data_IF_781028371661
#
_entry.id   IF_781028371661
#
_cell.length_a   1.000
_cell.length_b   1.000
_cell.length_c   1.000
_cell.angle_alpha   90.00
_cell.angle_beta   90.00
_cell.angle_gamma   90.00
#
_symmetry.space_group_name_H-M   'P 1'
#
loop_
_entity.id
_entity.type
_entity.pdbx_description
1 polymer ?
#
# COMPACT_ATOMS: atom_id res chain seq x y z
N UNK A 1 -2.61 19.03 10.14
CA UNK A 1 -2.00 17.82 10.51
C UNK A 1 -0.60 17.71 10.11
N UNK A 2 -0.05 17.28 10.91
CA UNK A 2 1.58 16.63 10.38
C UNK A 2 1.57 15.38 9.14
N UNK A 3 2.42 15.31 8.82
CA UNK A 3 2.86 14.38 8.13
C UNK A 3 2.34 12.69 8.30
N UNK A 4 2.96 12.85 9.38
CA UNK A 4 2.37 11.28 10.23
C UNK A 4 1.45 11.16 10.28
N UNK A 5 0.31 12.16 10.55
CA UNK A 5 -0.64 12.11 11.03
C UNK A 5 -1.81 12.00 9.86
N UNK A 6 -0.99 12.33 8.18
CA UNK A 6 -1.87 12.45 7.14
C UNK A 6 -1.42 10.94 6.86
N UNK A 7 -0.27 10.36 6.70
CA UNK A 7 0.27 9.13 6.18
C UNK A 7 -1.31 7.61 6.86
N UNK A 8 -0.93 8.13 8.38
CA UNK A 8 -1.81 7.43 9.73
C UNK A 8 -3.10 7.36 8.91
N UNK A 9 -3.60 8.09 8.03
CA UNK A 9 -5.42 8.54 7.98
C UNK A 9 -5.54 7.67 6.40
N UNK A 10 -4.33 8.17 5.66
CA UNK A 10 -4.45 7.71 4.18
C UNK A 10 -4.26 6.22 4.32
N UNK A 11 -3.32 5.70 4.94
CA UNK A 11 -3.28 3.80 5.19
C UNK A 11 -4.21 3.51 6.34
N UNK A 12 -5.13 3.70 6.56
CA UNK A 12 -5.79 3.12 8.26
C UNK A 12 -6.01 1.67 8.11
N UNK A 13 -5.94 0.89 8.70
CA UNK A 13 -6.45 -0.46 8.60
C UNK A 13 -6.60 -1.08 9.88
N UNK A 14 -6.00 -2.22 9.77
CA UNK A 14 -6.41 -2.43 11.20
C UNK A 14 -5.43 -2.51 12.26
N UNK A 15 -5.51 -2.38 13.75
CA UNK A 15 -5.25 -1.83 14.89
C UNK A 15 -4.77 -2.89 15.89
N UNK A 16 -5.37 -3.83 15.47
CA UNK A 16 -4.97 -5.02 16.81
C UNK A 16 -3.07 -5.64 15.94
N UNK A 17 -2.63 -5.03 15.49
CA UNK A 17 -1.55 -5.64 14.67
C UNK A 17 -0.57 -4.60 13.54
N UNK A 18 0.90 -4.75 13.47
CA UNK A 18 1.35 -4.16 12.24
C UNK A 18 2.49 -4.96 11.98
N UNK A 19 3.14 -4.53 11.05
CA UNK A 19 4.18 -5.16 10.63
C UNK A 19 5.86 -4.10 10.77
N UNK A 20 6.82 -4.84 11.16
CA UNK A 20 7.80 -4.36 11.27
C UNK A 20 8.91 -5.16 10.00
N UNK A 21 10.04 -4.21 9.23
CA UNK A 21 11.11 -4.98 8.65
C UNK A 21 12.57 -4.17 9.19
N UNK A 22 13.25 -5.13 9.51
CA UNK A 22 14.63 -4.88 9.62
C UNK A 22 15.64 -5.56 8.68
N UNK A 23 16.38 -4.23 7.70
CA UNK A 23 17.17 -4.94 6.71
C UNK A 23 18.18 -5.30 7.23
N UNK A 24 19.25 -6.48 6.77
CA UNK A 24 20.06 -6.76 6.71
C UNK A 24 21.46 -6.40 5.43
N UNK A 25 22.50 -6.40 5.78
CA UNK A 25 23.17 -5.39 4.56
C UNK A 25 23.09 -6.84 3.02
N UNK A 26 22.80 -7.30 3.16
CA UNK A 26 22.73 -8.60 1.98
C UNK A 26 21.75 -8.52 1.23
N UNK A 27 21.83 -8.45 0.18
CA UNK A 27 20.84 -8.33 -1.38
C UNK A 27 20.98 -9.98 -1.51
N UNK A 28 19.76 -10.58 -1.65
CA UNK A 28 18.95 -12.21 -1.80
C UNK A 28 19.45 -11.98 -3.63
N UNK A 29 19.89 -13.29 -4.01
CA UNK A 29 19.90 -13.54 -5.43
C UNK A 29 18.53 -13.14 -6.51
N UNK A 30 18.07 -13.31 -6.23
CA UNK A 30 16.95 -12.76 -6.38
C UNK A 30 16.32 -11.23 -6.67
N UNK A 31 17.12 -10.77 -6.36
CA UNK A 31 17.21 -8.89 -6.00
C UNK A 31 16.29 -8.23 -4.81
N UNK A 32 15.45 -9.30 -4.35
CA UNK A 32 15.21 -9.07 -2.63
C UNK A 32 16.17 -8.50 -1.71
N UNK A 33 15.24 -7.39 -0.96
CA UNK A 33 16.30 -6.73 -0.01
C UNK A 33 15.94 -7.86 1.19
N UNK A 34 17.17 -8.45 1.41
CA UNK A 34 17.39 -9.46 2.64
C UNK A 34 16.86 -8.62 4.22
N UNK A 35 16.38 -9.34 4.82
CA UNK A 35 16.00 -8.90 6.33
C UNK A 35 14.96 -9.72 6.62
N UNK A 36 14.40 -9.38 7.54
CA UNK A 36 13.17 -9.76 9.11
C UNK A 36 11.97 -9.12 8.37
N UNK A 37 10.99 -9.54 8.05
CA UNK A 37 9.58 -9.28 8.01
C UNK A 37 9.20 -9.47 10.02
N UNK A 38 8.57 -9.01 10.52
CA UNK A 38 7.24 -9.81 11.91
C UNK A 38 6.43 -9.02 11.91
N UNK A 39 5.39 -9.61 12.48
CA UNK A 39 4.48 -8.92 12.41
C UNK A 39 4.25 -9.18 14.54
N UNK A 40 4.28 -7.94 14.39
CA UNK A 40 3.09 -7.48 16.32
C UNK A 40 1.88 -7.71 16.24
N UNK A 41 1.78 -8.52 17.50
CA UNK A 41 0.29 -8.51 17.79
C UNK A 41 -0.22 -7.34 18.78
N UNK A 42 -0.37 -6.16 18.93
CA UNK A 42 -0.39 -5.30 19.79
C UNK A 42 -1.44 -4.14 19.39
N UNK A 43 -2.00 -4.31 20.31
CA UNK A 43 -3.61 -3.03 20.21
C UNK A 43 -3.08 -1.57 19.92
N UNK A 44 -3.12 -0.69 19.13
CA UNK A 44 -2.55 0.23 18.79
C UNK A 44 -3.60 1.11 19.28
N UNK A 45 -2.77 2.31 20.40
CA UNK A 45 -4.03 3.64 20.49
C UNK A 45 -3.34 4.60 19.43
N UNK A 46 -4.24 5.88 19.54
CA UNK A 46 -3.58 6.91 18.26
C UNK A 46 -2.28 7.25 18.14
N UNK A 47 -1.59 7.79 19.71
CA UNK A 47 -0.50 7.94 19.80
C UNK A 47 0.24 7.17 18.78
N UNK A 48 0.60 5.18 19.75
CA UNK A 48 1.15 4.29 18.98
C UNK A 48 1.31 4.59 17.50
N UNK A 49 0.11 4.67 16.78
CA UNK A 49 -0.03 4.46 15.68
C UNK A 49 0.88 5.84 14.89
N UNK A 50 0.72 6.76 15.16
CA UNK A 50 1.43 8.13 15.18
C UNK A 50 2.97 7.84 15.30
N UNK A 51 3.35 7.39 16.42
CA UNK A 51 4.71 7.34 16.91
C UNK A 51 5.36 6.15 15.56
N UNK A 52 4.30 5.60 15.02
CA UNK A 52 4.88 4.35 14.57
C UNK A 52 5.27 4.91 12.59
N UNK A 53 4.31 5.90 12.11
CA UNK A 53 4.34 6.91 11.33
C UNK A 53 5.79 7.15 11.27
N UNK A 54 5.84 8.31 12.07
CA UNK A 54 6.74 9.14 12.61
C UNK A 54 8.55 8.66 12.43
N UNK A 55 8.24 7.53 12.95
CA UNK A 55 9.16 6.28 13.14
C UNK A 55 9.70 5.85 11.76
N UNK A 56 8.60 5.86 10.89
CA UNK A 56 8.99 5.50 9.91
C UNK A 56 9.45 6.55 8.62
N UNK A 57 8.67 7.62 8.63
CA UNK A 57 8.82 8.84 7.76
C UNK A 57 10.39 9.80 7.66
N UNK A 58 10.78 9.56 9.52
CA UNK A 58 12.02 9.65 9.22
C UNK A 58 13.30 8.55 9.37
N UNK A 59 12.66 7.55 8.98
CA UNK A 59 13.74 6.38 8.47
C UNK A 59 14.62 5.94 9.44
N UNK A 60 14.17 5.57 11.04
CA UNK A 60 14.17 4.76 11.87
C UNK A 60 14.20 3.41 12.24
N UNK A 61 12.15 3.36 12.01
CA UNK A 61 12.03 1.29 11.58
C UNK A 61 11.02 1.72 10.75
N UNK A 62 11.01 0.82 9.52
CA UNK A 62 9.87 0.96 8.89
C UNK A 62 8.63 0.20 9.45
N UNK A 63 7.22 0.70 8.88
CA UNK A 63 6.08 0.20 9.24
C UNK A 63 5.32 -0.73 7.83
N UNK A 64 4.53 -2.01 8.31
CA UNK A 64 4.10 -2.40 7.63
C UNK A 64 2.45 -2.28 7.78
N UNK A 65 1.54 -2.19 7.45
CA UNK A 65 -0.49 -1.97 7.82
C UNK A 65 -0.89 -2.95 7.00
N UNK A 66 -1.72 -3.69 7.89
CA UNK A 66 -3.28 -4.53 7.52
C UNK A 66 -4.18 -3.79 6.85
N UNK A 67 -4.62 -3.84 5.43
CA UNK A 67 -5.48 -2.96 4.84
C UNK A 67 -6.79 -3.62 5.79
N UNK A 68 -7.04 -4.64 6.12
CA UNK A 68 -8.47 -4.87 5.91
C UNK A 68 -8.55 -5.02 7.61
N UNK A 69 -9.35 -4.23 8.32
CA UNK A 69 -9.46 -3.64 9.36
C UNK A 69 -10.44 -4.20 10.13
N UNK A 70 -10.80 -4.29 11.41
CA UNK A 70 -11.49 -5.37 12.64
C UNK A 70 -13.35 -6.00 12.01
N UNK A 71 -13.66 -5.13 11.41
CA UNK A 71 -14.71 -5.12 10.55
C UNK A 71 -15.17 -5.49 8.93
N UNK A 72 -13.86 -6.24 8.98
CA UNK A 72 -13.58 -6.53 7.76
C UNK A 72 -13.63 -5.47 6.23
N UNK A 73 -13.42 -4.10 6.32
CA UNK A 73 -13.05 -3.63 5.44
C UNK A 73 -12.37 -2.63 5.39
N UNK A 74 -12.11 -2.00 4.61
CA UNK A 74 -10.55 -1.53 3.87
C UNK A 74 -10.96 -0.23 3.27
N UNK A 75 -10.19 0.98 3.59
CA UNK A 75 -10.68 2.37 2.34
C UNK A 75 -9.20 2.37 1.98
N UNK A 76 -7.93 1.54 1.59
CA UNK A 76 -7.18 1.27 0.51
C UNK A 76 -7.19 -0.35 0.32
N UNK A 77 -6.30 -0.41 -0.71
CA UNK A 77 -5.26 -1.45 -1.42
C UNK A 77 -4.78 -1.35 -2.23
N UNK A 78 -4.13 -2.80 -2.14
CA UNK A 78 -3.05 -2.40 -3.25
C UNK A 78 -2.50 -3.91 -4.31
N UNK A 79 -2.46 -3.60 -5.30
CA UNK A 79 -1.76 -4.76 -6.30
C UNK A 79 0.06 -5.09 -6.19
N UNK A 80 0.35 -6.08 -6.18
CA UNK A 80 1.41 -6.45 -5.10
C UNK A 80 2.64 -6.54 -6.93
N UNK A 81 3.42 -6.06 -7.08
CA UNK A 81 3.95 -6.77 -8.54
C UNK A 81 5.28 -6.79 -7.84
N UNK A 82 5.98 -8.28 -7.74
CA UNK A 82 6.93 -8.93 -7.00
C UNK A 82 8.66 -8.84 -7.97
N UNK A 83 7.79 -8.28 -8.90
CA UNK A 83 9.46 -8.15 -10.27
C UNK A 83 10.12 -6.85 -9.98
N UNK A 84 11.25 -7.17 -10.33
CA UNK A 84 12.58 -6.41 -9.35
C UNK A 84 13.32 -5.79 -10.86
N UNK A 85 12.79 -6.11 -12.08
CA UNK A 85 13.93 -5.69 -13.32
C UNK A 85 12.63 -5.01 -14.22
N UNK A 86 11.70 -4.23 -13.46
CA UNK A 86 10.37 -3.56 -14.79
C UNK A 86 11.25 -2.13 -14.52
N UNK A 87 10.66 -1.84 -15.99
CA UNK A 87 10.94 -0.37 -15.60
C UNK A 87 9.34 0.39 -15.20
N UNK A 88 9.26 0.52 -13.71
CA UNK A 88 9.01 1.58 -12.96
C UNK A 88 8.13 2.86 -13.74
N UNK A 89 8.89 3.41 -14.07
CA UNK A 89 8.60 4.65 -14.97
C UNK A 89 7.37 4.74 -15.89
N UNK A 90 8.25 3.13 -17.08
CA UNK A 90 7.29 3.17 -17.89
C UNK A 90 6.28 2.60 -17.45
N UNK A 91 5.80 1.92 -16.31
CA UNK A 91 4.27 0.95 -15.72
C UNK A 91 3.66 2.18 -15.46
N UNK A 92 4.12 3.09 -14.50
CA UNK A 92 3.72 4.62 -14.07
C UNK A 92 2.50 4.93 -15.41
N UNK A 93 3.47 5.41 -16.49
CA UNK A 93 2.96 6.03 -17.37
C UNK A 93 1.88 5.27 -17.87
N UNK A 94 1.89 3.77 -18.34
CA UNK A 94 0.83 3.32 -18.45
C UNK A 94 -0.15 2.99 -18.13
N UNK A 95 0.31 2.94 -16.55
CA UNK A 95 -1.43 2.99 -16.02
C UNK A 95 -1.84 4.67 -16.27
N UNK A 96 -1.17 5.47 -16.25
CA UNK A 96 -1.78 7.07 -16.43
C UNK A 96 -2.48 6.54 -17.85
N UNK A 97 -2.36 6.37 -18.75
CA UNK A 97 -2.82 6.38 -20.01
C UNK A 97 -4.16 5.45 -19.83
N UNK A 98 -4.01 4.64 -19.11
CA UNK A 98 -5.76 4.08 -19.00
C UNK A 98 -6.51 4.63 -17.89
N UNK A 99 -6.25 6.01 -17.29
CA UNK A 99 -7.24 6.92 -16.78
C UNK A 99 -7.51 5.80 -15.63
N UNK A 100 -7.29 5.10 -14.87
CA UNK A 100 -7.48 4.40 -13.98
C UNK A 100 -7.21 5.18 -12.86
N UNK A 101 -7.98 5.18 -11.67
CA UNK A 101 -7.09 5.75 -10.34
C UNK A 101 -6.37 5.20 -9.49
N UNK A 102 -5.23 5.09 -10.04
CA UNK A 102 -4.28 4.39 -9.16
C UNK A 102 -2.70 5.55 -9.18
N UNK A 103 -1.90 4.86 -8.04
CA UNK A 103 -0.51 5.47 -7.80
C UNK A 103 -0.04 4.32 -7.37
N UNK A 104 1.45 4.17 -8.32
CA UNK A 104 2.50 2.95 -8.16
C UNK A 104 3.41 3.89 -7.44
N UNK A 105 3.27 3.28 -6.74
CA UNK A 105 4.84 3.32 -5.59
C UNK A 105 6.43 2.43 -6.03
N UNK A 106 7.32 2.67 -5.84
CA UNK A 106 8.25 1.75 -5.12
C UNK A 106 7.75 1.13 -4.35
N UNK A 107 8.62 -0.47 -4.25
CA UNK A 107 7.87 -1.01 -3.21
C UNK A 107 10.22 -1.10 -2.85
N UNK A 108 10.26 -1.99 -1.34
CA UNK A 108 11.55 -1.50 -0.65
C UNK A 108 12.49 -2.43 -1.64
N UNK A 109 12.06 -3.76 -2.21
CA UNK A 109 13.27 -4.27 -3.36
C UNK A 109 13.38 -3.97 -4.26
N UNK A 110 12.27 -2.96 -5.27
CA UNK A 110 12.17 -2.28 -6.55
C UNK A 110 11.43 -2.69 -6.95
N UNK A 111 10.10 -3.38 -6.69
CA UNK A 111 8.97 -4.13 -7.21
C UNK A 111 7.93 -2.61 -7.20
N UNK A 112 6.81 -2.85 -7.36
CA UNK A 112 5.96 -2.12 -7.42
C UNK A 112 4.68 -2.33 -6.59
N UNK A 113 4.39 -1.51 -5.53
CA UNK A 113 2.86 -1.37 -4.98
C UNK A 113 2.04 -0.31 -5.49
N UNK A 114 0.75 -1.30 -6.31
CA UNK A 114 0.11 -0.18 -7.15
C UNK A 114 -1.53 0.09 -6.37
N UNK A 115 -1.46 1.47 -5.67
CA UNK A 115 -2.36 1.72 -4.63
C UNK A 115 -3.40 2.28 -5.05
N UNK A 116 -5.01 2.10 -4.52
CA UNK A 116 -6.11 2.45 -4.47
C UNK A 116 -6.54 3.04 -3.30
N UNK A 117 -7.26 3.99 -3.59
CA UNK A 117 -7.92 4.82 -2.07
C UNK A 117 -9.38 5.07 -2.52
N UNK A 118 -9.83 5.02 -0.86
CA UNK A 118 -11.51 5.31 -0.80
C UNK A 118 -11.83 6.73 -0.06
N UNK A 119 -12.70 6.81 -0.19
CA UNK A 119 -13.60 7.72 1.09
C UNK A 119 -13.69 7.66 2.35
N UNK A 120 -14.37 6.66 1.81
CA UNK A 120 -14.95 5.67 2.88
C UNK A 120 -14.35 4.58 3.15
N UNK A 121 -14.46 3.39 3.90
CA UNK A 121 -14.54 2.00 3.56
C UNK A 121 -15.40 1.18 3.06
N UNK A 122 -15.04 0.15 2.33
CA UNK A 122 -16.21 -0.50 1.71
C UNK A 122 -15.20 -1.97 2.44
N UNK A 123 -16.31 -3.32 1.84
CA UNK A 123 -16.09 -4.29 2.74
C UNK A 123 -15.04 -5.06 1.77
N UNK A 124 -14.00 -5.51 2.05
CA UNK A 124 -12.68 -6.33 1.62
C UNK A 124 -12.73 -7.08 0.54
N UNK A 125 -14.36 -8.17 0.67
CA UNK A 125 -14.28 -9.08 -0.22
C UNK A 125 -14.43 -8.09 -1.44
N UNK A 126 -14.85 -6.83 -1.87
CA UNK A 126 -15.56 -6.04 -2.62
C UNK A 126 -14.25 -5.25 -3.46
N UNK A 127 -13.85 -5.18 -2.68
CA UNK A 127 -11.86 -4.24 -2.95
C UNK A 127 -11.30 -5.45 -3.09
N UNK A 128 -11.04 -6.61 -2.88
CA UNK A 128 -10.20 -7.14 -3.59
C UNK A 128 -10.88 -7.93 -5.01
N UNK A 129 -11.76 -8.32 -5.17
CA UNK A 129 -12.43 -8.55 -6.13
C UNK A 129 -12.40 -7.52 -7.42
N UNK A 130 -12.53 -6.50 -6.93
CA UNK A 130 -12.28 -5.20 -8.18
C UNK A 130 -10.79 -4.77 -8.57
N UNK A 131 -10.16 -4.54 -7.19
CA UNK A 131 -8.33 -4.89 -7.91
C UNK A 131 -7.84 -6.14 -8.76
N UNK A 132 -7.93 -7.51 -8.29
CA UNK A 132 -8.19 -8.55 -9.22
C UNK A 132 -8.22 -8.24 -10.63
N UNK A 133 -9.76 -7.66 -11.08
CA UNK A 133 -9.94 -7.12 -12.01
C UNK A 133 -8.87 -5.96 -12.79
N UNK A 134 -8.49 -5.03 -11.74
CA UNK A 134 -7.85 -3.89 -12.21
C UNK A 134 -6.44 -4.84 -12.93
N UNK A 135 -6.52 -5.73 -11.72
CA UNK A 135 -4.62 -6.17 -11.88
C UNK A 135 -4.49 -7.12 -13.58
N UNK A 136 -5.68 -7.71 -13.61
CA UNK A 136 -5.67 -8.31 -15.04
C UNK A 136 -5.85 -7.32 -16.00
N UNK A 137 -6.43 -6.38 -16.10
CA UNK A 137 -6.50 -5.20 -16.94
C UNK A 137 -5.30 -4.43 -17.44
N UNK A 138 -4.69 -4.51 -16.61
CA UNK A 138 -3.26 -3.93 -16.86
C UNK A 138 -2.07 -5.41 -16.03
N UNK A 139 -2.39 -5.88 -17.03
CA UNK A 139 -1.08 -7.06 -17.28
C UNK A 139 -0.58 -8.07 -15.77
N UNK A 140 -1.37 -7.87 -15.00
CA UNK A 140 -0.67 -8.10 -13.76
C UNK A 140 -1.87 -9.32 -12.84
N UNK A 141 -2.73 -10.39 -13.64
CA UNK A 141 -4.14 -11.10 -13.26
C UNK A 141 -3.14 -11.74 -12.29
N UNK A 142 -2.25 -12.60 -11.65
CA UNK A 142 -1.46 -13.40 -11.27
C UNK A 142 -0.49 -13.19 -10.00
N UNK A 143 -0.75 -11.65 -9.83
CA UNK A 143 0.18 -11.14 -8.62
C UNK A 143 -0.92 -11.02 -7.64
N UNK A 144 0.23 -11.22 -6.08
CA UNK A 144 -0.68 -11.04 -4.46
C UNK A 144 -1.43 -9.23 -4.90
N UNK A 145 -2.75 -9.45 -4.17
CA UNK A 145 -3.77 -8.44 -3.96
C UNK A 145 -3.53 -8.44 -2.40
N UNK A 146 -3.65 -6.77 -2.11
CA UNK A 146 -4.20 -6.54 -0.53
C UNK A 146 -5.62 -5.39 -0.67
N UNK A 147 -6.33 -6.48 -0.22
CA UNK A 147 -6.67 -7.39 1.28
C UNK A 147 -6.16 -8.86 0.55
N UNK A 148 -5.19 -9.24 1.09
CA UNK A 148 -5.23 -10.73 0.70
C UNK A 148 -6.56 -11.70 1.65
N UNK A 149 -6.97 -11.63 3.24
CA UNK A 149 -7.76 -11.96 3.42
C UNK A 149 -9.12 -11.37 2.96
N UNK A 150 -10.17 -11.61 2.80
CA UNK A 150 -11.75 -11.14 2.90
C UNK A 150 -12.30 -10.97 4.63
N UNK A 151 -11.99 -11.79 5.37
CA UNK A 151 -12.32 -11.74 6.51
C UNK A 151 -11.84 -11.92 7.88
N UNK A 152 -11.20 -11.57 8.83
CA UNK A 152 -10.26 -11.92 10.22
C UNK A 152 -11.17 -12.62 11.24
N UNK A 153 -11.08 -13.61 12.04
CA UNK A 153 -11.22 -14.24 12.83
C UNK A 153 -10.56 -13.67 14.06
N UNK A 154 -10.48 -12.32 14.65
CA UNK A 154 -9.49 -11.93 15.53
C UNK A 154 -9.43 -12.40 16.52
N UNK A 155 -10.56 -13.17 17.07
CA UNK A 155 -10.48 -13.88 18.21
C UNK A 155 -10.28 -15.24 18.63
N UNK A 156 -9.90 -16.04 17.29
CA UNK A 156 -8.61 -16.97 16.89
C UNK A 156 -7.46 -16.66 16.62
N UNK A 157 -6.92 -15.14 16.75
CA UNK A 157 -5.78 -15.13 16.82
C UNK A 157 -5.30 -15.01 14.89
N UNK A 158 -6.03 -14.55 13.98
CA UNK A 158 -5.96 -13.86 12.92
C UNK A 158 -5.36 -11.98 13.11
N UNK A 159 -4.60 -12.11 12.24
CA UNK A 159 -3.81 -10.68 12.08
C UNK A 159 -3.73 -10.02 10.55
N UNK A 160 -4.02 -11.18 9.93
CA UNK A 160 -4.20 -10.27 8.57
C UNK A 160 -2.75 -10.61 7.86
N UNK A 161 -2.98 -10.18 6.55
CA UNK A 161 -1.11 -9.59 5.88
C UNK A 161 -0.72 -8.26 6.20
N UNK A 162 0.42 -8.23 6.38
CA UNK A 162 1.29 -6.61 6.75
C UNK A 162 1.30 -6.12 5.05
N UNK A 163 1.34 -5.05 4.76
CA UNK A 163 2.15 -4.37 3.19
C UNK A 163 3.29 -3.57 4.17
N UNK A 164 4.81 -3.61 3.73
CA UNK A 164 5.34 -2.40 3.71
C UNK A 164 5.02 -1.29 3.22
N UNK A 165 4.92 -0.30 3.98
CA UNK A 165 4.92 1.51 3.23
C UNK A 165 5.71 1.94 2.51
N UNK A 166 4.94 2.67 1.80
CA UNK A 166 6.07 3.38 1.07
C UNK A 166 6.85 4.62 1.91
N UNK A 167 7.72 5.20 1.15
CA UNK A 167 8.25 6.80 2.26
C UNK A 167 9.13 6.92 3.17
N UNK A 168 9.24 4.93 3.44
CA UNK A 168 10.22 5.03 4.70
C UNK A 168 11.63 6.03 3.99
N UNK A 169 11.60 6.67 5.05
CA UNK A 169 12.61 7.83 5.10
C UNK A 169 12.05 9.04 4.99
N UNK A 170 11.11 9.36 4.43
CA UNK A 170 10.11 10.58 3.75
C UNK A 170 10.18 10.96 2.36
N UNK A 171 11.14 11.60 2.51
CA UNK A 171 11.64 12.74 1.10
C UNK A 171 12.82 12.05 1.03
N UNK A 172 13.60 11.13 1.19
CA UNK A 172 15.04 10.56 0.87
C UNK A 172 14.67 8.98 0.86
N UNK A 173 13.46 8.68 0.81
CA UNK A 173 13.04 7.60 0.81
C UNK A 173 12.94 6.55 -0.39
N UNK A 174 13.70 5.97 -0.86
CA UNK A 174 13.62 4.96 -2.22
C UNK A 174 12.38 4.60 -2.38
N UNK A 175 11.34 4.40 -1.61
CA UNK A 175 9.69 3.89 -1.99
C UNK A 175 9.25 5.01 -2.16
N UNK A 176 9.07 5.70 -3.46
CA UNK A 176 8.49 7.11 -3.37
C UNK A 176 7.29 6.42 -4.55
N UNK A 177 6.14 7.63 -4.65
CA UNK A 177 5.39 7.41 -5.89
C UNK A 177 5.78 7.89 -7.19
N UNK A 178 5.69 7.61 -8.13
CA UNK A 178 5.82 8.21 -9.45
C UNK A 178 4.15 8.63 -10.01
N UNK A 179 4.23 10.21 -10.59
CA UNK A 179 3.09 11.17 -11.56
C UNK A 179 2.46 10.58 -12.51
N UNK A 180 1.90 11.24 -13.08
CA UNK A 180 1.46 10.71 -14.44
C UNK A 180 2.63 10.76 -15.66
N UNK A 181 3.66 11.57 -15.61
CA UNK A 181 4.46 11.91 -16.38
C UNK A 181 6.02 10.77 -16.05
N UNK A 182 5.76 9.81 -14.69
CA UNK A 182 6.75 9.13 -14.79
C UNK A 182 8.00 9.39 -13.73
N UNK A 183 7.66 10.77 -13.25
CA UNK A 183 8.87 11.87 -12.04
C UNK A 183 8.49 11.18 -11.03
N UNK A 184 9.01 10.80 -10.14
CA UNK A 184 8.90 11.07 -8.28
C UNK A 184 8.43 12.21 -7.64
N UNK A 185 7.61 11.52 -7.31
CA UNK A 185 6.75 12.32 -6.18
C UNK A 185 7.32 12.84 -4.50
N UNK A 186 7.03 13.80 -4.02
CA UNK A 186 7.14 14.21 -2.73
C UNK A 186 6.31 13.41 -1.88
N UNK A 187 6.36 13.22 -0.74
CA UNK A 187 5.69 12.52 0.41
C UNK A 187 4.40 13.38 0.39
N UNK A 188 4.39 15.21 0.49
CA UNK A 188 3.24 15.80 0.30
C UNK A 188 2.63 15.37 -1.16
N UNK A 189 3.08 15.83 -2.43
CA UNK A 189 2.60 15.40 -3.56
C UNK A 189 1.92 14.63 -3.44
N UNK A 190 2.23 13.62 -3.04
CA UNK A 190 1.86 11.80 -3.49
C UNK A 190 0.97 11.41 -1.98
N UNK A 191 0.03 12.37 -1.39
CA UNK A 191 -0.81 12.79 -0.63
C UNK A 191 -2.07 13.50 -0.84
N UNK A 192 -1.64 14.25 -1.62
CA UNK A 192 -2.62 15.41 -2.22
C UNK A 192 -2.80 14.42 -3.89
N UNK A 193 -2.07 13.68 -4.36
CA UNK A 193 -2.37 12.65 -5.77
C UNK A 193 -3.59 11.66 -5.11
N UNK A 194 -3.05 11.49 -4.21
CA UNK A 194 -3.85 10.03 -3.56
C UNK A 194 -5.58 10.61 -2.97
N UNK A 195 -5.47 12.17 -3.08
CA UNK A 195 -6.77 12.43 -2.56
C UNK A 195 -7.70 12.82 -3.74
N UNK A 196 -6.86 13.34 -4.72
CA UNK A 196 -7.53 13.63 -5.87
C UNK A 196 -8.12 12.30 -6.88
N UNK A 197 -7.22 11.46 -6.61
CA UNK A 197 -7.91 10.01 -7.38
C UNK A 197 -8.72 9.23 -6.33
N UNK A 198 -8.96 8.97 -5.10
CA UNK A 198 -9.82 8.57 -3.82
C UNK A 198 -11.18 8.28 -4.56
N UNK A 199 -11.66 7.07 -4.39
CA UNK A 199 -12.88 7.06 -5.19
C UNK A 199 -14.15 7.08 -3.75
N UNK A 200 -15.24 7.25 -4.41
CA UNK A 200 -16.28 6.82 -3.63
C UNK A 200 -17.07 5.57 -3.76
N UNK A 201 -17.57 4.16 -2.44
CA UNK A 201 -17.92 3.43 -2.59
C UNK A 201 -18.47 3.10 -4.09
N UNK A 202 -19.44 3.91 -4.45
CA UNK A 202 -20.18 4.02 -5.77
C UNK A 202 -19.29 4.07 -6.65
N UNK A 203 -18.79 4.87 -6.67
CA UNK A 203 -17.31 4.69 -8.12
C UNK A 203 -16.43 4.07 -8.43
N UNK A 204 -16.35 3.12 -6.93
CA UNK A 204 -15.45 1.92 -7.30
C UNK A 204 -16.50 0.84 -7.41
N UNK A 205 -17.77 0.75 -7.10
CA UNK A 205 -18.61 -0.19 -8.03
C UNK A 205 -18.86 -0.06 -9.24
N UNK A 206 -18.67 0.79 -9.53
CA UNK A 206 -19.03 1.38 -10.79
C UNK A 206 -18.08 1.24 -12.10
N UNK A 207 -16.86 1.36 -11.26
CA UNK A 207 -15.34 1.20 -12.32
C UNK A 207 -15.48 -0.34 -12.83
N UNK A 208 -14.97 -0.03 -13.99
CA UNK A 208 -14.75 -1.22 -14.86
C UNK A 208 -13.16 -0.98 -15.93
N UNK A 209 -12.50 -1.96 -15.55
CA UNK A 209 -11.38 -1.97 -16.18
C UNK A 209 -11.29 -3.05 -17.22
N UNK A 210 -10.92 -2.65 -18.47
CA UNK A 210 -10.60 -2.99 -19.56
C UNK A 210 -9.05 -3.72 -19.95
N UNK A 211 -8.52 -4.94 -20.73
CA UNK A 211 -7.58 -4.82 -20.85
C UNK A 211 -7.27 -4.05 -22.08
#
# INVERSE_FOLDING_TARGET
MSLAEKFAVRYAGLRQAYGTFTANNETREDGKASGKNITISKELSDSDLLKLWEDHLSGHQSVGIVAIDEHNKCVWGAIDVDEYQIDLKDLAVKIAKQELPLVLCRSKSGGAHIYIFLTESVPAAMLQRKLRQIAAAIGYGQVEIFPKQTKLLLDRGDRGSTLNMPYFGGENSTRYAYDKKGAAMTPEEFLNYAKEIELTPNELEKLEASP
#
